data_IF_906461875701
#
_entry.id   IF_906461875701
#
_cell.length_a   1.000
_cell.length_b   1.000
_cell.length_c   1.000
_cell.angle_alpha   90.00
_cell.angle_beta   90.00
_cell.angle_gamma   90.00
#
_symmetry.space_group_name_H-M   'P 1'
#
loop_
_entity.id
_entity.type
_entity.pdbx_description
1 polymer ?
#
# COMPACT_ATOMS: atom_id res chain seq x y z
N UNK A 1 4.27 -0.95 21.96
CA UNK A 1 4.52 -1.72 21.59
C UNK A 1 3.61 -2.60 20.41
N UNK A 2 4.00 -2.70 18.77
CA UNK A 2 2.81 -3.20 18.06
C UNK A 2 3.11 -4.62 18.07
N UNK A 3 1.71 -5.37 18.59
CA UNK A 3 2.32 -6.76 17.94
C UNK A 3 1.80 -6.75 16.41
N UNK A 4 3.42 -7.19 15.86
CA UNK A 4 3.37 -7.92 14.54
C UNK A 4 2.66 -9.00 14.23
N UNK A 5 1.35 -9.04 13.93
CA UNK A 5 0.90 -10.48 13.47
C UNK A 5 1.12 -11.00 12.40
N UNK A 6 2.35 -11.91 12.58
CA UNK A 6 2.37 -12.74 11.19
C UNK A 6 1.65 -13.83 10.89
N UNK A 7 0.37 -13.35 9.97
CA UNK A 7 -0.37 -13.95 9.77
C UNK A 7 0.25 -15.76 9.32
N UNK A 8 -0.50 -16.50 10.41
CA UNK A 8 0.04 -18.20 9.61
C UNK A 8 -0.61 -18.10 8.53
N UNK A 9 0.85 -18.50 7.49
CA UNK A 9 0.34 -19.23 5.77
C UNK A 9 -0.51 -19.97 5.81
N UNK A 10 -1.17 -20.31 5.15
CA UNK A 10 -1.76 -21.77 5.01
C UNK A 10 -1.12 -22.57 4.09
N UNK A 11 -0.32 -23.75 3.80
CA UNK A 11 0.50 -24.07 2.92
C UNK A 11 0.09 -25.01 2.00
N UNK A 12 -1.32 -25.01 1.36
CA UNK A 12 -1.81 -25.30 0.51
C UNK A 12 -2.75 -23.57 -0.17
N UNK A 13 -3.49 -23.07 0.43
CA UNK A 13 -4.31 -22.09 -0.04
C UNK A 13 -2.94 -20.57 0.45
N UNK A 14 -1.92 -20.46 0.68
CA UNK A 14 -0.69 -19.31 0.56
C UNK A 14 0.31 -19.75 1.23
N UNK A 15 0.90 -20.38 0.40
CA UNK A 15 2.22 -20.42 0.90
C UNK A 15 3.10 -19.50 0.79
N UNK A 16 4.11 -19.45 1.98
CA UNK A 16 5.00 -18.22 1.83
C UNK A 16 6.27 -19.10 1.93
N UNK A 17 7.32 -18.95 1.27
CA UNK A 17 8.64 -19.44 0.76
C UNK A 17 9.91 -18.05 0.97
N UNK A 18 10.84 -18.27 1.34
CA UNK A 18 11.83 -17.44 0.94
C UNK A 18 13.13 -18.34 0.45
N UNK A 19 13.40 -17.14 -0.78
CA UNK A 19 14.81 -17.86 -1.37
C UNK A 19 15.85 -16.94 -1.20
N UNK A 20 17.24 -17.78 -1.69
CA UNK A 20 18.54 -16.50 -1.60
C UNK A 20 18.27 -15.67 -2.60
N UNK A 21 17.82 -16.37 -3.92
CA UNK A 21 17.48 -15.39 -5.17
C UNK A 21 16.87 -15.59 -5.84
N UNK A 22 15.84 -14.49 -5.53
CA UNK A 22 14.48 -14.00 -6.57
C UNK A 22 14.35 -13.47 -7.58
N UNK A 23 15.64 -13.07 -8.45
CA UNK A 23 16.01 -13.57 -9.47
C UNK A 23 16.23 -14.96 -10.24
N UNK A 24 17.11 -15.79 -9.60
CA UNK A 24 17.28 -16.72 -10.46
C UNK A 24 16.07 -17.51 -10.64
N UNK A 25 15.28 -17.65 -9.29
CA UNK A 25 13.94 -18.03 -8.78
C UNK A 25 12.92 -17.85 -10.17
N UNK A 26 12.75 -17.08 -10.34
CA UNK A 26 12.03 -15.90 -11.59
C UNK A 26 12.37 -16.33 -12.86
N UNK A 27 13.65 -16.87 -12.90
CA UNK A 27 14.09 -17.80 -14.74
C UNK A 27 13.46 -18.84 -15.17
N UNK A 28 13.24 -19.26 -14.01
CA UNK A 28 12.33 -20.83 -14.14
C UNK A 28 11.29 -20.58 -13.87
N UNK A 29 10.73 -19.75 -12.80
CA UNK A 29 9.46 -19.90 -12.71
C UNK A 29 8.89 -18.63 -12.44
N UNK A 30 8.66 -18.04 -13.95
CA UNK A 30 8.08 -16.26 -14.09
C UNK A 30 6.42 -16.06 -13.16
N UNK A 31 6.86 -15.00 -12.68
CA UNK A 31 5.47 -14.29 -11.28
C UNK A 31 4.78 -13.21 -12.37
N UNK A 32 3.33 -13.17 -12.20
CA UNK A 32 2.76 -12.22 -12.40
C UNK A 32 2.23 -11.66 -10.75
N UNK A 33 3.29 -10.76 -10.17
CA UNK A 33 2.23 -10.52 -9.39
C UNK A 33 1.69 -8.41 -8.70
N UNK A 34 0.40 -8.45 -8.07
CA UNK A 34 -0.11 -7.43 -8.34
C UNK A 34 0.41 -6.01 -7.33
N UNK A 35 1.71 -7.19 -6.31
CA UNK A 35 2.47 -6.34 -5.90
C UNK A 35 3.62 -6.69 -5.21
N UNK A 36 4.84 -5.61 -5.26
CA UNK A 36 5.89 -5.88 -4.70
C UNK A 36 6.35 -5.12 -3.55
N UNK A 37 5.88 -5.85 -2.45
CA UNK A 37 6.69 -4.96 -1.26
C UNK A 37 8.14 -5.16 -0.84
N UNK A 38 8.55 -3.79 -0.81
CA UNK A 38 9.97 -3.41 -0.73
C UNK A 38 10.54 -2.96 0.48
N UNK A 39 11.44 -3.55 1.76
CA UNK A 39 11.98 -2.89 2.77
C UNK A 39 13.26 -2.56 2.95
N UNK A 40 13.46 -1.38 3.15
CA UNK A 40 14.83 -0.63 3.20
C UNK A 40 14.90 0.02 4.08
N UNK A 41 16.35 0.48 4.58
CA UNK A 41 16.56 2.09 5.46
C UNK A 41 16.02 3.05 4.30
N UNK A 42 15.51 3.84 5.59
CA UNK A 42 15.05 5.12 5.30
C UNK A 42 15.96 5.98 4.58
N UNK A 43 17.29 6.05 4.31
CA UNK A 43 18.41 6.28 3.63
C UNK A 43 18.44 6.35 2.10
N UNK A 44 17.65 5.10 2.05
CA UNK A 44 17.70 3.88 0.36
C UNK A 44 16.47 4.56 -0.13
N UNK A 45 15.43 4.78 0.31
CA UNK A 45 13.79 4.76 -0.18
C UNK A 45 13.95 6.00 -1.20
N UNK A 46 14.67 6.89 -1.16
CA UNK A 46 14.35 8.10 -2.57
C UNK A 46 15.10 7.74 -3.54
N UNK A 47 16.43 6.89 -3.05
CA UNK A 47 17.30 6.20 -4.32
C UNK A 47 16.02 5.21 -5.10
N UNK A 48 16.02 3.97 -4.34
CA UNK A 48 14.72 3.12 -4.73
C UNK A 48 14.48 3.47 -5.46
N UNK A 49 13.17 4.56 -5.19
CA UNK A 49 11.98 5.05 -5.61
C UNK A 49 12.26 6.04 -7.02
N UNK A 50 13.53 6.84 -7.23
CA UNK A 50 14.06 7.67 -8.67
C UNK A 50 14.14 6.33 -9.35
N UNK A 51 15.32 5.58 -9.15
CA UNK A 51 15.81 4.56 -9.95
C UNK A 51 14.42 3.56 -10.70
N UNK A 52 13.67 3.47 -9.49
CA UNK A 52 12.30 1.71 -10.10
C UNK A 52 11.55 3.06 -11.61
N UNK A 53 11.47 3.96 -11.01
CA UNK A 53 10.56 5.08 -11.35
C UNK A 53 10.95 5.30 -13.00
N UNK A 54 12.30 5.29 -13.30
CA UNK A 54 12.93 6.28 -14.63
C UNK A 54 12.87 4.83 -15.35
N UNK A 55 13.18 3.50 -14.38
CA UNK A 55 13.72 2.51 -15.00
C UNK A 55 12.14 1.61 -15.76
N UNK A 56 10.97 1.94 -14.70
CA UNK A 56 9.75 0.97 -15.11
C UNK A 56 8.58 2.11 -14.72
N UNK A 57 8.52 2.75 -16.17
CA UNK A 57 7.21 3.91 -16.44
C UNK A 57 5.55 3.31 -16.35
N UNK A 58 5.98 2.01 -16.65
CA UNK A 58 4.50 1.36 -16.41
C UNK A 58 4.15 0.86 -14.74
N UNK A 59 5.10 1.31 -13.74
CA UNK A 59 4.64 0.93 -12.09
C UNK A 59 4.70 2.33 -11.62
N UNK A 60 3.70 2.41 -10.12
CA UNK A 60 3.53 3.46 -9.63
C UNK A 60 4.32 2.83 -7.94
N UNK A 61 5.52 3.63 -7.39
CA UNK A 61 5.73 3.93 -6.19
C UNK A 61 4.50 4.10 -5.02
N UNK A 62 4.34 3.57 -3.81
CA UNK A 62 3.54 3.99 -2.57
C UNK A 62 4.21 3.75 -1.72
N UNK A 63 4.83 4.75 -0.95
CA UNK A 63 5.33 5.06 0.03
C UNK A 63 4.10 4.79 1.34
N UNK A 64 4.41 3.58 2.17
CA UNK A 64 3.89 3.27 2.89
C UNK A 64 4.43 3.34 4.61
N UNK A 65 5.82 3.47 4.68
CA UNK A 65 6.33 4.28 5.54
C UNK A 65 7.61 4.40 5.40
N UNK A 66 8.79 4.92 6.48
CA UNK A 66 10.22 5.17 6.21
C UNK A 66 11.09 4.51 6.13
N UNK A 67 10.52 2.91 6.24
CA UNK A 67 11.50 1.97 5.69
C UNK A 67 10.47 0.82 4.81
N UNK A 68 9.42 0.90 4.26
CA UNK A 68 8.28 0.29 3.37
C UNK A 68 7.68 1.22 2.36
N UNK A 69 8.06 0.67 0.93
CA UNK A 69 7.30 0.89 -0.19
C UNK A 69 6.73 -0.12 -0.83
N UNK A 70 5.33 0.19 -1.76
CA UNK A 70 4.51 -1.09 -2.38
C UNK A 70 5.15 -0.49 -4.15
N UNK A 71 5.46 -1.47 -4.75
CA UNK A 71 5.37 -1.28 -6.37
C UNK A 71 4.41 -2.33 -6.55
N UNK A 72 3.69 -1.16 -7.16
CA UNK A 72 2.12 -1.64 -7.68
C UNK A 72 2.20 -0.84 -9.93
N UNK A 73 0.75 -1.82 -10.40
CA UNK A 73 0.58 -1.46 -11.25
C UNK A 73 0.61 0.18 -11.76
N UNK A 74 0.94 0.65 -12.59
CA UNK A 74 0.29 2.45 -12.94
C UNK A 74 -0.69 2.47 -12.81
N UNK A 75 -1.40 3.56 -11.89
CA UNK A 75 -3.00 4.05 -11.66
C UNK A 75 -3.29 3.11 -10.36
N UNK A 76 -2.73 2.34 -9.98
CA UNK A 76 -3.24 1.42 -8.89
C UNK A 76 -2.74 1.70 -7.31
N UNK A 77 -4.02 2.30 -6.70
CA UNK A 77 -3.82 2.66 -5.21
C UNK A 77 -5.21 2.46 -4.46
N UNK A 78 -5.38 2.48 -2.63
CA UNK A 78 -6.44 1.95 -2.32
C UNK A 78 -7.36 2.99 -2.52
N UNK A 79 -7.42 4.18 -2.93
CA UNK A 79 -8.35 5.45 -3.41
C UNK A 79 -8.97 4.89 -4.87
N UNK A 80 -7.91 4.88 -5.71
CA UNK A 80 -8.48 4.01 -6.82
C UNK A 80 -9.48 3.39 -7.07
N UNK A 81 -8.83 2.10 -5.88
CA UNK A 81 -9.87 0.67 -5.62
C UNK A 81 -10.83 1.24 -4.95
N UNK A 82 -11.03 2.06 -3.97
CA UNK A 82 -12.23 3.16 -3.50
C UNK A 82 -12.96 3.52 -4.04
N UNK A 83 -12.71 4.27 -5.42
CA UNK A 83 -13.31 4.74 -6.18
C UNK A 83 -13.83 3.94 -7.20
N UNK A 84 -13.39 2.85 -7.71
CA UNK A 84 -14.30 2.16 -8.48
C UNK A 84 -15.24 0.95 -7.41
N UNK A 85 -14.96 0.63 -5.96
CA UNK A 85 -16.01 0.14 -5.49
C UNK A 85 -17.35 0.86 -5.68
N UNK A 86 -17.43 1.83 -5.00
CA UNK A 86 -18.52 2.67 -4.85
C UNK A 86 -18.80 3.29 -6.64
N UNK A 87 -18.34 3.47 -7.69
CA UNK A 87 -19.13 3.82 -8.79
C UNK A 87 -20.30 2.26 -9.18
N UNK A 88 -19.65 0.98 -8.60
CA UNK A 88 -20.11 -0.15 -9.19
C UNK A 88 -21.68 -0.35 -8.18
N UNK A 89 -21.11 0.14 -6.92
CA UNK A 89 -22.28 0.12 -6.20
C UNK A 89 -23.38 1.68 -6.01
N UNK A 90 -22.95 2.29 -7.06
CA UNK A 90 -23.88 3.45 -7.27
C UNK A 90 -23.99 4.91 -6.44
N UNK A 91 -23.16 4.78 -5.65
CA UNK A 91 -22.33 5.66 -4.96
C UNK A 91 -21.20 6.40 -5.35
N UNK A 92 -20.67 8.05 -4.79
CA UNK A 92 -19.65 8.66 -4.82
C UNK A 92 -18.73 8.06 -3.67
N UNK A 93 -17.49 9.19 -3.80
CA UNK A 93 -16.85 8.74 -2.55
C UNK A 93 -16.82 9.83 -1.19
N UNK A 94 -17.70 11.04 -1.63
CA UNK A 94 -18.64 11.55 -0.63
C UNK A 94 -19.71 11.14 -0.29
N UNK A 95 -20.53 9.55 -0.02
CA UNK A 95 -21.17 8.74 0.38
C UNK A 95 -20.57 8.08 1.38
N UNK A 96 -19.04 7.89 1.46
CA UNK A 96 -18.58 7.16 2.19
C UNK A 96 -17.54 7.41 3.44
N UNK A 97 -17.75 6.60 4.29
CA UNK A 97 -17.10 7.45 5.79
C UNK A 97 -15.24 5.92 5.51
N UNK A 98 -14.19 6.39 5.83
CA UNK A 98 -13.28 5.98 5.43
C UNK A 98 -12.46 6.70 6.95
N UNK A 99 -11.58 4.97 7.78
CA UNK A 99 -11.19 4.92 8.65
C UNK A 99 -9.81 4.63 8.31
N UNK A 100 -8.47 5.48 7.93
CA UNK A 100 -7.40 5.07 7.97
C UNK A 100 -6.34 5.22 9.11
N UNK A 101 -4.64 5.00 8.78
CA UNK A 101 -3.46 5.14 10.31
C UNK A 101 -2.45 4.87 9.29
N UNK A 102 -2.26 4.70 8.58
CA UNK A 102 -1.11 5.08 7.26
C UNK A 102 -1.48 6.05 6.45
N UNK A 103 0.19 6.93 6.09
CA UNK A 103 -0.20 7.58 5.30
C UNK A 103 -0.60 7.50 3.70
N UNK A 104 -0.42 6.43 3.35
CA UNK A 104 -0.57 5.33 1.81
C UNK A 104 -2.34 5.67 2.48
N UNK A 105 -3.21 6.05 3.56
CA UNK A 105 -4.79 6.46 3.44
C UNK A 105 -5.14 8.16 3.30
N UNK A 106 -3.83 8.90 3.04
CA UNK A 106 -4.49 10.38 3.26
C UNK A 106 -5.36 10.67 1.89
N UNK A 107 -5.10 10.03 0.75
CA UNK A 107 -5.99 10.58 -0.14
C UNK A 107 -7.08 9.61 -0.70
N UNK A 108 -7.75 8.99 0.28
CA UNK A 108 -8.76 8.06 0.66
C UNK A 108 -9.70 9.15 1.66
N UNK A 109 -8.70 9.48 2.65
CA UNK A 109 -9.16 10.31 3.72
C UNK A 109 -9.67 11.50 3.22
N UNK A 110 -9.13 12.22 2.28
CA UNK A 110 -9.24 13.76 1.69
C UNK A 110 -10.59 13.44 0.63
N UNK A 111 -10.54 12.35 0.00
CA UNK A 111 -12.02 12.08 -1.24
C UNK A 111 -12.98 11.54 0.11
N UNK A 112 -13.36 11.23 1.08
CA UNK A 112 -14.63 10.54 1.62
C UNK A 112 -15.11 11.81 2.11
N UNK A 113 -16.74 11.81 1.94
CA UNK A 113 -17.43 12.66 2.60
C UNK A 113 -17.35 12.93 4.18
N UNK A 114 -16.37 11.69 4.85
CA UNK A 114 -15.79 11.60 6.16
C UNK A 114 -15.13 10.77 6.29
N UNK A 115 -13.64 11.75 6.69
CA UNK A 115 -12.52 10.89 6.52
C UNK A 115 -12.20 11.00 7.91
N UNK A 116 -11.62 10.04 8.97
CA UNK A 116 -11.02 9.51 9.98
C UNK A 116 -9.63 9.30 10.47
N UNK A 117 -9.17 9.78 11.25
CA UNK A 117 -7.42 9.06 11.07
C UNK A 117 -7.48 8.40 12.83
N UNK A 118 -7.24 7.09 12.61
CA UNK A 118 -7.11 6.50 13.82
C UNK A 118 -5.85 7.39 14.95
N UNK A 119 -6.14 7.25 16.06
CA UNK A 119 -5.39 8.14 17.73
C UNK A 119 -4.14 7.58 17.44
N UNK A 120 -3.89 6.13 16.60
CA UNK A 120 -2.46 6.15 16.44
C UNK A 120 -1.61 6.33 15.20
N UNK A 121 -2.19 7.46 14.53
CA UNK A 121 -1.69 7.93 13.22
C UNK A 121 -0.92 9.05 13.32
N UNK A 122 0.21 9.07 12.33
CA UNK A 122 1.06 9.70 12.10
C UNK A 122 0.46 11.41 12.40
N UNK A 123 0.98 11.94 12.81
CA UNK A 123 0.79 13.84 13.14
C UNK A 123 0.09 14.39 12.12
N UNK A 124 0.79 14.19 10.49
CA UNK A 124 0.49 15.06 9.42
C UNK A 124 -0.93 14.23 8.88
N UNK A 125 -1.56 13.43 9.25
CA UNK A 125 -3.28 13.02 9.29
C UNK A 125 -4.52 13.74 9.94
N UNK A 126 -3.36 14.61 10.46
CA UNK A 126 -4.59 15.35 11.47
C UNK A 126 -5.71 16.69 10.81
N UNK A 127 -5.75 16.31 9.42
CA UNK A 127 -6.67 16.90 8.68
C UNK A 127 -8.17 15.87 9.36
N UNK A 128 -7.81 14.71 9.29
CA UNK A 128 -9.32 13.84 9.25
C UNK A 128 -9.51 14.40 10.77
N UNK A 129 -11.16 14.02 10.84
CA UNK A 129 -11.88 14.24 12.34
C UNK A 129 -11.27 13.05 12.75
N UNK A 130 -10.79 13.62 14.20
CA UNK A 130 -10.25 12.61 15.41
C UNK A 130 -11.42 11.54 15.55
N UNK A 131 -11.19 10.09 15.96
CA UNK A 131 -11.63 9.06 16.98
C UNK A 131 -10.96 9.22 18.34
N UNK A 132 -11.58 9.98 19.53
CA UNK A 132 -11.15 9.77 20.84
C UNK A 132 -12.50 9.95 21.58
#
# INVERSE_FOLDING_TARGET
>A
MGKTLIHPSDPIFYPVQFVESLSDMLMDEPVSTPVIEVYSTAELQPEIHRTIQQAFPSVDLIRISDEKMNIVCKGVSKEAGLSLLTSALGFTLEDTVVIGHGTDDIPMLELAGLGVAMGNAPPMMSSAKPIG
#
